data_IF_035369540890
#
_entry.id   IF_035369540890
#
_cell.length_a   1.000
_cell.length_b   1.000
_cell.length_c   1.000
_cell.angle_alpha   90.00
_cell.angle_beta   90.00
_cell.angle_gamma   90.00
#
_symmetry.space_group_name_H-M   'P 1'
#
loop_
_entity.id
_entity.type
_entity.pdbx_description
1 polymer ?
#
# COMPACT_ATOMS: atom_id res chain seq x y z
N UNK A 1 -18.44 -12.98 7.76
CA UNK A 1 -16.52 -12.83 7.69
C UNK A 1 -16.26 -11.45 8.17
N UNK A 2 -15.31 -11.56 8.73
CA UNK A 2 -14.05 -10.03 9.07
C UNK A 2 -13.01 -9.76 8.24
N UNK A 3 -12.78 -8.56 8.52
CA UNK A 3 -11.57 -8.36 7.70
C UNK A 3 -10.56 -8.12 9.20
N UNK A 4 -8.72 -8.04 8.85
CA UNK A 4 -8.29 -8.21 10.14
C UNK A 4 -6.80 -7.65 8.51
N UNK A 5 -6.66 -5.97 8.46
CA UNK A 5 -5.68 -5.61 8.18
C UNK A 5 -4.35 -5.37 9.15
N UNK A 6 -3.08 -5.15 8.09
CA UNK A 6 -1.49 -5.09 9.01
C UNK A 6 -1.34 -4.00 8.74
N UNK A 7 -0.79 -3.26 9.59
CA UNK A 7 -1.04 -2.05 9.33
C UNK A 7 0.33 -1.52 10.79
N UNK A 8 1.05 -2.46 11.28
CA UNK A 8 1.82 -2.28 12.36
C UNK A 8 3.47 -2.24 11.95
N UNK A 9 3.99 -2.11 10.71
CA UNK A 9 5.30 -2.25 9.91
C UNK A 9 6.11 -1.08 10.09
N UNK A 10 7.23 -1.06 10.97
CA UNK A 10 7.78 0.49 10.80
C UNK A 10 8.16 0.93 9.95
N UNK A 11 7.90 0.38 8.66
CA UNK A 11 8.38 1.13 7.12
C UNK A 11 10.05 1.40 7.04
N UNK A 12 10.53 0.72 7.41
CA UNK A 12 12.16 1.13 7.81
C UNK A 12 12.86 1.25 6.30
N UNK A 13 12.21 0.69 5.19
CA UNK A 13 12.87 0.74 3.63
C UNK A 13 12.14 2.09 3.11
N UNK A 14 11.58 2.87 3.54
CA UNK A 14 10.81 4.35 3.14
C UNK A 14 11.30 5.56 3.79
N UNK A 15 12.14 5.70 4.84
CA UNK A 15 13.04 6.21 5.52
C UNK A 15 14.00 7.28 4.21
N UNK A 16 13.45 8.34 4.04
CA UNK A 16 13.40 9.48 5.75
C UNK A 16 11.68 9.51 6.03
N UNK A 17 10.80 9.09 4.82
CA UNK A 17 9.39 9.42 4.77
C UNK A 17 8.89 8.30 6.09
N UNK A 18 9.25 7.59 6.62
CA UNK A 18 8.47 6.78 7.59
C UNK A 18 9.34 7.23 9.02
N UNK A 19 10.38 7.99 8.97
CA UNK A 19 10.71 8.44 10.46
C UNK A 19 9.30 9.04 10.96
N UNK A 20 8.95 9.41 10.28
CA UNK A 20 7.47 10.63 11.37
C UNK A 20 6.16 10.10 11.10
N UNK A 21 6.31 9.24 10.00
CA UNK A 21 4.92 8.63 9.20
C UNK A 21 4.63 7.43 9.20
N UNK A 22 3.41 6.54 9.84
CA UNK A 22 3.19 5.47 9.34
C UNK A 22 3.68 4.96 7.51
N UNK A 23 3.70 4.23 6.91
CA UNK A 23 4.32 3.71 5.76
C UNK A 23 3.02 3.41 4.83
N UNK A 24 1.73 3.02 6.09
CA UNK A 24 0.69 2.89 5.27
C UNK A 24 -0.04 4.08 5.15
N UNK A 25 0.15 5.27 5.21
CA UNK A 25 -0.35 6.53 5.14
C UNK A 25 0.01 7.22 4.00
N UNK A 26 1.02 6.63 3.35
CA UNK A 26 1.75 7.54 2.06
C UNK A 26 0.61 7.39 1.35
N UNK A 27 0.39 8.88 0.47
CA UNK A 27 -0.48 8.61 -0.21
C UNK A 27 0.41 7.86 -1.90
N UNK A 28 -1.26 7.61 -2.16
CA UNK A 28 -0.83 6.92 -4.23
C UNK A 28 -2.03 7.48 -4.65
N UNK A 29 -1.74 8.68 -5.83
CA UNK A 29 -3.02 9.62 -6.47
C UNK A 29 -3.56 10.47 -4.42
N UNK A 30 -2.62 11.10 -4.13
CA UNK A 30 -3.41 11.54 -2.49
C UNK A 30 -4.35 10.97 -2.34
N UNK A 31 -4.04 9.84 -1.92
CA UNK A 31 -5.32 8.53 -0.88
C UNK A 31 -4.16 7.62 -0.54
N UNK A 32 -4.46 8.04 1.00
CA UNK A 32 -3.67 6.91 1.97
C UNK A 32 -3.65 5.27 1.37
N UNK A 33 -2.42 4.66 1.82
CA UNK A 33 -2.82 3.21 0.91
C UNK A 33 -3.38 2.49 1.45
N UNK A 34 -3.57 2.61 2.79
CA UNK A 34 -4.37 1.87 3.70
C UNK A 34 -6.13 2.09 3.18
N UNK A 35 -6.10 2.82 2.54
CA UNK A 35 -7.64 3.53 2.42
C UNK A 35 -8.13 2.61 1.23
N UNK A 36 -6.94 2.06 0.52
CA UNK A 36 -7.62 1.18 -0.86
C UNK A 36 -7.96 -0.11 -0.35
N UNK A 37 -7.11 -0.60 0.85
CA UNK A 37 -7.69 -1.57 1.08
C UNK A 37 -8.81 -1.96 2.14
N UNK A 38 -9.01 -1.23 2.91
CA UNK A 38 -10.10 -0.54 3.75
C UNK A 38 -11.61 -0.58 2.62
N UNK A 39 -11.48 0.18 1.59
CA UNK A 39 -12.34 0.24 0.67
C UNK A 39 -12.40 -1.30 -0.43
N UNK A 40 -11.64 -1.73 -0.64
CA UNK A 40 -11.41 -3.22 -1.04
C UNK A 40 -12.48 -3.97 -0.15
N UNK A 41 -11.99 -4.30 1.21
CA UNK A 41 -12.89 -4.49 2.10
C UNK A 41 -13.86 -4.43 1.83
N UNK A 42 -14.64 -3.79 2.25
CA UNK A 42 -16.01 -2.85 2.24
C UNK A 42 -16.75 -3.49 0.82
N UNK A 43 -16.24 -3.49 -0.35
CA UNK A 43 -16.68 -3.48 -1.68
C UNK A 43 -16.85 -4.71 -1.69
N UNK A 44 -16.58 -6.12 -0.80
CA UNK A 44 -15.99 -7.11 -0.60
C UNK A 44 -17.54 -7.69 0.16
N UNK A 45 -17.89 -6.68 0.90
CA UNK A 45 -18.80 -7.28 1.56
C UNK A 45 -18.42 -7.19 2.94
N UNK A 46 -17.69 -6.42 3.29
CA UNK A 46 -16.73 -6.64 4.94
C UNK A 46 -17.13 -5.66 5.65
N UNK A 47 -17.67 -5.51 6.33
CA UNK A 47 -17.92 -4.22 7.38
C UNK A 47 -17.39 -3.96 8.86
N UNK A 48 -16.95 -4.92 9.07
CA UNK A 48 -16.10 -5.47 10.26
C UNK A 48 -14.53 -5.11 10.43
N UNK A 49 -13.62 -4.60 10.73
CA UNK A 49 -12.52 -4.76 10.48
C UNK A 49 -11.43 -3.91 11.26
N UNK A 50 -10.46 -5.35 11.68
CA UNK A 50 -9.64 -5.27 12.56
C UNK A 50 -8.29 -4.08 12.19
N UNK A 51 -7.63 -3.69 12.73
CA UNK A 51 -6.76 -2.96 12.14
C UNK A 51 -5.70 -3.12 13.24
N UNK A 52 -4.54 -4.05 13.16
CA UNK A 52 -3.22 -4.44 13.72
C UNK A 52 -2.11 -2.97 13.53
N UNK A 53 -2.01 -2.25 14.52
CA UNK A 53 -1.15 -1.07 14.54
C UNK A 53 0.14 -1.65 15.90
N UNK A 54 0.99 -0.65 15.28
CA UNK A 54 2.52 -0.79 15.94
C UNK A 54 2.86 0.81 16.42
N UNK A 55 3.83 1.51 16.57
CA UNK A 55 4.60 2.34 17.10
C UNK A 55 3.53 3.67 16.44
N UNK A 56 3.15 3.14 15.39
CA UNK A 56 2.39 4.28 14.28
C UNK A 56 1.22 4.45 14.42
N UNK A 57 0.41 3.60 15.84
CA UNK A 57 -1.05 3.69 15.47
C UNK A 57 -2.10 4.62 16.43
N UNK A 58 -1.25 6.11 16.63
CA UNK A 58 -1.77 7.16 16.93
C UNK A 58 -2.33 8.07 15.80
N UNK A 59 -1.63 7.83 14.51
CA UNK A 59 -1.70 8.19 13.36
C UNK A 59 -2.71 8.06 12.78
N UNK A 60 -2.29 5.97 12.40
CA UNK A 60 -3.23 4.82 11.93
C UNK A 60 -5.03 5.55 12.54
N UNK A 61 -4.53 5.43 13.64
CA UNK A 61 -6.30 6.06 14.55
C UNK A 61 -6.68 7.39 14.21
N UNK A 62 -6.30 8.16 14.33
CA UNK A 62 -6.43 9.72 13.25
C UNK A 62 -7.07 9.76 12.32
N UNK A 63 -5.82 8.61 10.94
CA UNK A 63 -6.40 8.86 9.78
C UNK A 63 -8.11 8.07 9.01
N UNK A 64 -8.25 7.08 10.03
CA UNK A 64 -9.32 5.94 9.72
C UNK A 64 -10.34 6.23 10.99
N UNK A 65 -10.31 6.82 11.71
CA UNK A 65 -11.38 6.60 13.24
C UNK A 65 -11.73 5.59 13.63
N UNK A 66 -13.28 5.80 13.82
CA UNK A 66 -14.20 4.07 13.82
C UNK A 66 -14.61 3.98 12.67
N UNK A 67 -13.93 4.11 11.14
CA UNK A 67 -14.35 3.37 10.19
C UNK A 67 -15.65 4.00 9.50
N UNK A 68 -16.46 4.89 10.52
CA UNK A 68 -17.23 5.50 9.62
C UNK A 68 -17.49 6.15 8.08
N UNK A 69 -16.49 6.68 8.05
CA UNK A 69 -16.15 7.39 6.68
C UNK A 69 -16.02 6.51 5.48
N UNK A 70 -15.99 5.05 5.87
CA UNK A 70 -15.65 4.09 5.18
C UNK A 70 -17.00 3.39 4.69
N UNK A 71 -17.94 3.35 5.63
CA UNK A 71 -19.05 2.42 5.60
C UNK A 71 -18.59 0.96 6.69
N UNK A 72 -17.64 1.25 7.22
CA UNK A 72 -17.44 0.12 8.10
C UNK A 72 -17.13 0.31 9.92
N UNK A 73 -16.94 -0.46 10.33
CA UNK A 73 -16.67 -0.54 11.86
C UNK A 73 -15.52 -0.77 11.84
N UNK A 74 -14.61 -0.03 12.68
CA UNK A 74 -13.05 -0.54 12.85
C UNK A 74 -12.48 -1.24 14.43
N UNK A 75 -11.70 -1.79 14.66
CA UNK A 75 -10.96 -2.29 16.02
C UNK A 75 -9.43 -2.23 15.71
N UNK A 76 -9.28 -1.51 16.73
CA UNK A 76 -7.49 -1.20 16.72
C UNK A 76 -7.11 -2.61 17.58
N UNK A 77 -6.22 -3.17 16.83
CA UNK A 77 -5.46 -4.01 17.89
C UNK A 77 -3.80 -3.93 17.70
N UNK A 78 -3.29 -3.51 19.40
CA UNK A 78 -1.96 -3.49 19.26
C UNK A 78 -0.82 -4.46 19.14
N UNK A 79 -0.14 -4.58 18.38
CA UNK A 79 1.14 -5.12 18.14
C UNK A 79 2.02 -4.83 18.54
N UNK A 80 2.92 -4.58 20.08
CA UNK A 80 3.82 -4.08 20.62
C UNK A 80 4.85 -4.54 20.31
N UNK A 81 5.29 -6.09 19.43
CA UNK A 81 6.35 -6.49 19.31
C UNK A 81 6.07 -6.75 18.06
N UNK A 82 7.04 -6.50 16.42
CA UNK A 82 6.89 -6.91 14.90
C UNK A 82 7.52 -8.52 15.20
N UNK A 83 6.43 -9.73 16.11
CA UNK A 83 6.91 -10.81 15.91
C UNK A 83 6.11 -12.02 14.48
N UNK A 84 5.92 -10.73 13.89
CA UNK A 84 5.45 -12.02 12.62
C UNK A 84 4.28 -11.45 11.97
N UNK A 85 3.85 -12.21 11.03
CA UNK A 85 2.54 -12.07 10.42
C UNK A 85 1.34 -13.15 10.90
N UNK A 86 1.74 -14.26 11.37
CA UNK A 86 1.07 -15.45 12.25
C UNK A 86 0.70 -14.46 13.67
N UNK A 87 1.80 -13.87 14.28
CA UNK A 87 1.65 -13.20 15.23
C UNK A 87 -0.03 -12.15 15.42
N UNK A 88 0.03 -12.11 14.02
CA UNK A 88 -0.83 -10.49 14.27
C UNK A 88 -2.32 -11.63 14.23
N UNK A 89 -2.70 -12.78 13.89
CA UNK A 89 -3.94 -13.50 14.10
C UNK A 89 -4.13 -14.02 15.47
N UNK A 90 -2.88 -14.17 15.92
CA UNK A 90 -2.93 -14.62 16.90
C UNK A 90 -3.30 -13.87 18.51
N UNK A 91 -2.81 -12.73 18.25
CA UNK A 91 -3.23 -11.27 18.85
C UNK A 91 -4.79 -10.57 18.67
N UNK A 92 -4.96 -11.09 17.02
CA UNK A 92 -6.53 -10.80 16.80
C UNK A 92 -7.67 -11.49 17.49
N UNK A 93 -7.28 -12.77 17.89
CA UNK A 93 -8.16 -14.02 18.51
C UNK A 93 -9.30 -13.40 18.96
N UNK A 94 -9.60 -12.89 19.82
CA UNK A 94 -10.43 -12.43 20.27
C UNK A 94 -11.27 -11.14 19.52
N UNK A 95 -10.94 -10.75 18.59
CA UNK A 95 -11.76 -9.83 17.70
C UNK A 95 -12.46 -10.84 15.92
N UNK A 96 -11.43 -11.78 16.08
CA UNK A 96 -11.96 -12.48 14.88
C UNK A 96 -12.66 -13.98 15.61
N UNK A 97 -12.70 -14.35 16.60
CA UNK A 97 -13.47 -15.98 17.20
C UNK A 97 -13.20 -16.73 16.11
N UNK A 98 -14.87 -17.04 16.18
CA UNK A 98 -14.67 -18.65 14.94
C UNK A 98 -15.43 -17.59 14.13
N UNK A 99 -15.20 -16.09 13.21
CA UNK A 99 -15.64 -16.23 12.00
C UNK A 99 -14.29 -16.34 10.86
N UNK A 100 -15.26 -16.61 9.76
CA UNK A 100 -14.23 -16.72 8.43
C UNK A 100 -13.42 -15.05 8.23
N UNK A 101 -12.40 -14.65 7.93
CA UNK A 101 -11.97 -13.56 7.52
C UNK A 101 -10.83 -13.36 6.58
N UNK A 102 -10.89 -12.28 6.23
CA UNK A 102 -9.51 -11.49 5.05
C UNK A 102 -8.87 -10.95 5.89
N UNK A 103 -7.39 -11.58 5.48
CA UNK A 103 -6.17 -11.10 6.15
C UNK A 103 -5.28 -10.18 5.10
N UNK A 104 -5.06 -8.65 5.24
CA UNK A 104 -4.79 -7.83 4.35
C UNK A 104 -3.56 -7.32 4.87
N UNK A 105 -1.63 -7.23 3.85
CA UNK A 105 -1.55 -6.51 4.18
C UNK A 105 -1.10 -5.16 3.83
N UNK A 106 -1.53 -3.85 4.90
CA UNK A 106 -1.97 -2.61 4.73
C UNK A 106 -1.01 -1.60 3.90
N UNK A 107 0.35 -2.28 3.50
CA UNK A 107 0.99 -1.60 2.71
C UNK A 107 0.78 -2.43 0.91
N UNK A 108 -0.02 -3.08 1.08
CA UNK A 108 -0.05 -4.14 -0.71
C UNK A 108 -1.26 -3.46 -1.28
N UNK A 109 -0.90 -3.33 -2.93
CA UNK A 109 -1.49 -2.50 -3.60
C UNK A 109 -1.98 -3.43 -4.81
N UNK A 110 -3.50 -4.00 -4.88
CA UNK A 110 -3.64 -4.84 -6.11
C UNK A 110 -4.66 -3.92 -6.79
N UNK A 111 -4.37 -4.32 -8.19
CA UNK A 111 -5.40 -3.96 -9.30
C UNK A 111 -6.61 -4.82 -9.03
N UNK A 112 -6.82 -5.95 -8.96
CA UNK A 112 -8.00 -7.16 -8.88
C UNK A 112 -9.01 -6.63 -7.55
N UNK A 113 -10.21 -6.67 -7.41
CA UNK A 113 -10.62 -6.23 -5.87
C UNK A 113 -10.81 -7.49 -5.61
N UNK A 114 -11.29 -7.76 -4.48
CA UNK A 114 -11.29 -8.95 -3.52
C UNK A 114 -12.79 -9.33 -3.51
N UNK A 115 -13.68 -9.16 -4.43
CA UNK A 115 -15.12 -9.22 -4.50
C UNK A 115 -15.45 -10.64 -4.92
N UNK A 116 -14.68 -11.41 -6.06
CA UNK A 116 -14.84 -12.46 -6.89
C UNK A 116 -13.97 -13.56 -6.07
N UNK A 117 -12.95 -13.34 -5.02
CA UNK A 117 -11.94 -14.19 -4.01
C UNK A 117 -12.64 -14.17 -3.03
N UNK A 118 -13.32 -13.22 -2.19
CA UNK A 118 -14.20 -13.45 -1.26
C UNK A 118 -15.33 -14.13 -1.81
N UNK A 119 -16.08 -13.91 -2.89
CA UNK A 119 -17.24 -14.72 -3.26
C UNK A 119 -16.81 -16.36 -3.49
N UNK A 120 -15.84 -16.14 -4.03
CA UNK A 120 -15.17 -17.87 -4.30
C UNK A 120 -15.17 -18.65 -3.03
N UNK A 121 -14.31 -18.26 -2.16
CA UNK A 121 -13.73 -18.80 -0.68
C UNK A 121 -15.35 -19.00 -0.04
N UNK A 122 -16.26 -18.50 -0.05
CA UNK A 122 -17.52 -18.75 0.95
C UNK A 122 -18.73 -19.29 -0.04
N UNK A 123 -18.54 -19.67 -0.95
CA UNK A 123 -19.04 -20.63 -2.18
C UNK A 123 -19.07 -21.41 -2.02
N UNK A 124 -17.46 -21.87 -1.80
CA UNK A 124 -16.60 -23.15 -1.54
C UNK A 124 -16.92 -23.73 -0.22
N UNK A 125 -17.02 -23.23 0.61
CA UNK A 125 -17.39 -23.16 2.17
C UNK A 125 -18.61 -23.61 2.39
N UNK A 126 -19.77 -22.77 2.04
CA UNK A 126 -21.24 -22.93 2.06
C UNK A 126 -21.64 -24.49 1.60
N UNK A 127 -20.77 -24.90 0.25
CA UNK A 127 -20.60 -26.34 -0.10
C UNK A 127 -20.46 -27.26 0.70
N UNK A 128 -19.79 -27.06 1.66
CA UNK A 128 -19.45 -28.12 2.50
C UNK A 128 -18.46 -29.25 2.13
N UNK A 129 -18.77 -30.42 3.24
CA UNK A 129 -17.82 -31.44 2.98
C UNK A 129 -16.07 -31.47 3.17
N UNK A 130 -15.53 -32.80 2.53
CA UNK A 130 -14.46 -32.90 3.24
C UNK A 130 -13.38 -32.06 2.49
N UNK A 131 -13.67 -31.43 1.04
CA UNK A 131 -12.73 -30.74 0.20
C UNK A 131 -13.09 -29.06 0.73
N UNK A 132 -14.36 -28.45 1.78
CA UNK A 132 -14.15 -27.05 2.08
C UNK A 132 -12.81 -26.38 2.55
N UNK A 133 -12.69 -25.28 1.74
CA UNK A 133 -11.37 -24.60 2.01
C UNK A 133 -11.18 -23.79 3.58
N UNK A 134 -9.47 -24.29 4.38
CA UNK A 134 -9.56 -23.85 5.49
C UNK A 134 -8.70 -22.17 5.34
N UNK A 135 -7.99 -22.18 4.19
CA UNK A 135 -7.31 -21.38 3.51
C UNK A 135 -7.60 -20.84 2.29
N UNK A 136 -7.43 -19.74 1.71
CA UNK A 136 -7.44 -19.34 0.26
C UNK A 136 -6.15 -18.39 0.12
N UNK A 137 -5.44 -19.12 -0.71
CA UNK A 137 -4.34 -17.35 -0.91
C UNK A 137 -3.85 -17.36 -2.22
N UNK A 138 -3.63 -16.07 -2.18
CA UNK A 138 -3.36 -15.68 -3.78
C UNK A 138 -1.97 -15.24 -4.15
N UNK A 139 -1.95 -16.00 -5.37
CA UNK A 139 -0.40 -15.93 -6.10
C UNK A 139 -0.29 -15.06 -6.71
N UNK A 140 0.95 -14.68 -7.64
CA UNK A 140 1.19 -13.83 -8.12
C UNK A 140 2.86 -13.91 -8.69
N UNK A 141 2.90 -13.97 -10.35
CA UNK A 141 3.82 -14.54 -10.58
C UNK A 141 5.22 -13.71 -10.83
N UNK A 142 6.31 -13.44 -10.38
CA UNK A 142 7.47 -13.03 -9.80
C UNK A 142 8.75 -12.85 -10.52
N UNK A 143 9.36 -11.78 -11.16
CA UNK A 143 11.20 -12.18 -12.01
C UNK A 143 11.88 -12.81 -10.15
N UNK A 144 12.02 -12.35 -9.20
CA UNK A 144 12.53 -12.45 -8.27
C UNK A 144 11.69 -13.23 -7.08
N UNK A 145 11.24 -14.34 -6.88
CA UNK A 145 10.51 -14.58 -5.48
C UNK A 145 11.20 -14.53 -4.28
N UNK A 146 12.62 -14.67 -4.15
CA UNK A 146 13.55 -14.59 -3.17
C UNK A 146 13.17 -13.54 -2.17
N UNK A 147 12.71 -12.75 -2.30
CA UNK A 147 11.89 -11.47 -0.90
C UNK A 147 10.31 -11.64 -0.41
N UNK A 148 9.86 -13.29 -0.84
CA UNK A 148 8.21 -12.99 -0.66
C UNK A 148 8.54 -14.80 -0.03
N UNK A 149 7.33 -15.39 0.69
CA UNK A 149 6.74 -16.72 0.93
C UNK A 149 6.34 -17.11 -0.89
N UNK A 150 6.72 -18.02 -1.08
CA UNK A 150 6.86 -18.90 -2.02
C UNK A 150 6.19 -20.29 -2.50
N UNK A 151 4.77 -20.05 -3.24
CA UNK A 151 4.19 -21.48 -3.36
C UNK A 151 4.51 -22.20 -4.29
N UNK A 152 4.82 -23.55 -4.44
CA UNK A 152 4.93 -24.98 -4.71
C UNK A 152 3.72 -25.51 -5.24
N UNK A 153 3.31 -25.26 -6.65
CA UNK A 153 1.86 -25.70 -6.72
C UNK A 153 1.93 -27.34 -7.63
N UNK A 154 1.21 -27.85 -7.30
CA UNK A 154 0.96 -29.39 -8.59
C UNK A 154 0.20 -28.91 -9.68
N UNK A 155 1.01 -30.45 -11.06
CA UNK A 155 0.36 -30.25 -11.90
C UNK A 155 -1.38 -29.89 -11.96
N UNK A 156 -1.88 -30.35 -11.18
CA UNK A 156 -3.27 -30.64 -10.96
C UNK A 156 -3.69 -29.75 -10.06
N UNK A 157 -3.14 -28.64 -9.58
CA UNK A 157 -3.57 -27.25 -9.32
C UNK A 157 -3.51 -27.39 -7.80
N UNK A 158 -2.80 -28.21 -7.44
CA UNK A 158 -2.59 -28.24 -5.33
C UNK A 158 -1.58 -27.13 -5.07
N UNK A 159 -1.86 -26.68 -3.55
CA UNK A 159 -0.32 -26.15 -3.33
C UNK A 159 0.36 -27.54 -2.44
N UNK A 160 1.29 -27.37 -2.70
CA UNK A 160 2.09 -28.66 -2.20
C UNK A 160 2.63 -27.98 -0.84
N UNK A 161 3.46 -27.08 -1.03
CA UNK A 161 4.41 -26.55 -0.25
C UNK A 161 4.58 -24.94 -0.52
N UNK A 162 4.60 -24.19 0.53
CA UNK A 162 4.94 -22.89 1.25
C UNK A 162 6.55 -22.75 1.53
N UNK A 163 6.93 -21.42 1.36
CA UNK A 163 8.43 -21.64 1.75
C UNK A 163 8.40 -19.98 2.41
N UNK A 164 9.00 -19.41 3.16
CA UNK A 164 9.54 -18.25 3.36
C UNK A 164 10.48 -17.40 2.83
N UNK A 165 11.04 -16.87 2.14
CA UNK A 165 11.94 -16.43 1.45
C UNK A 165 13.48 -17.29 1.22
N UNK A 166 12.80 -17.98 0.26
CA UNK A 166 14.09 -19.32 0.01
C UNK A 166 15.19 -18.49 -0.81
N UNK A 167 16.08 -18.76 -0.37
CA UNK A 167 17.45 -18.90 -0.92
C UNK A 167 17.48 -19.39 -2.75
N UNK A 168 16.79 -20.76 -2.85
CA UNK A 168 16.57 -21.43 -3.92
C UNK A 168 14.91 -21.94 -4.05
N UNK A 169 14.21 -20.85 -4.63
CA UNK A 169 12.42 -20.87 -5.05
C UNK A 169 12.28 -22.11 -5.32
N UNK A 170 11.34 -22.73 -4.94
CA UNK A 170 10.78 -23.80 -5.35
C UNK A 170 9.81 -23.81 -7.38
N UNK A 171 9.26 -22.14 -7.13
CA UNK A 171 8.88 -21.66 -8.17
C UNK A 171 8.53 -20.17 -8.04
N UNK A 172 7.92 -19.07 -9.21
CA UNK A 172 8.09 -17.82 -9.64
C UNK A 172 6.56 -17.65 -8.70
N UNK A 173 6.11 -18.40 -8.14
CA UNK A 173 4.68 -18.02 -7.67
C UNK A 173 4.59 -17.34 -6.40
N UNK A 174 4.91 -16.07 -6.17
CA UNK A 174 4.75 -14.74 -4.53
C UNK A 174 3.46 -15.76 -4.18
N UNK A 175 3.36 -15.23 -2.48
CA UNK A 175 2.40 -14.86 -1.77
C UNK A 175 2.08 -13.47 -2.24
N UNK A 176 0.72 -13.25 -2.58
CA UNK A 176 0.36 -11.59 -2.50
C UNK A 176 -0.12 -11.17 -1.48
N UNK A 177 -0.01 -10.48 -0.15
CA UNK A 177 -0.38 -10.12 0.69
C UNK A 177 -1.98 -10.23 1.10
N UNK A 178 -2.81 -11.34 0.65
CA UNK A 178 -4.26 -11.18 0.70
C UNK A 178 -4.17 -12.53 1.21
N UNK A 179 -5.08 -12.94 1.99
CA UNK A 179 -5.38 -14.39 2.40
C UNK A 179 -6.70 -14.56 2.70
N UNK A 180 -7.27 -15.70 2.69
CA UNK A 180 -8.90 -16.07 3.39
C UNK A 180 -8.24 -17.03 4.68
N UNK A 181 -8.75 -17.22 5.70
CA UNK A 181 -9.01 -18.38 6.74
C UNK A 181 -10.08 -18.49 7.42
N UNK A 182 -10.60 -19.94 7.43
CA UNK A 182 -11.62 -19.83 8.41
C UNK A 182 -10.64 -20.11 9.95
N UNK A 183 -11.31 -20.74 11.07
CA UNK A 183 -10.61 -20.40 12.50
C UNK A 183 -9.93 -21.65 12.60
N UNK A 184 -9.70 -22.69 11.51
CA UNK A 184 -8.81 -23.35 12.02
C UNK A 184 -7.04 -22.71 12.07
N UNK A 185 -6.83 -21.77 11.35
CA UNK A 185 -5.75 -20.54 11.24
C UNK A 185 -5.42 -20.34 13.06
N UNK A 186 -6.17 -20.35 13.51
CA UNK A 186 -5.78 -20.46 14.97
C UNK A 186 -5.16 -21.11 15.91
N UNK A 187 -5.13 -22.79 15.28
CA UNK A 187 -4.46 -23.56 15.48
C UNK A 187 -3.27 -23.58 15.15
N UNK A 188 -3.09 -23.64 13.75
CA UNK A 188 -1.97 -23.41 12.98
C UNK A 188 -0.92 -22.24 13.54
N UNK A 189 -1.18 -21.15 14.04
CA UNK A 189 -0.38 -20.06 14.44
C UNK A 189 0.09 -20.36 15.81
N UNK A 190 -0.97 -21.48 16.37
CA UNK A 190 -0.19 -22.14 18.26
C UNK A 190 0.66 -23.03 17.61
N UNK A 191 0.86 -23.82 16.61
CA UNK A 191 1.22 -24.96 16.57
C UNK A 191 2.79 -24.82 16.19
N UNK A 192 3.30 -23.33 15.52
CA UNK A 192 4.06 -22.80 14.89
C UNK A 192 5.33 -22.30 15.53
N UNK A 193 6.76 -22.71 15.34
CA UNK A 193 7.25 -21.99 16.08
C UNK A 193 7.97 -20.87 15.30
N UNK A 194 9.03 -19.94 16.11
CA UNK A 194 9.45 -18.72 15.40
C UNK A 194 10.59 -19.45 14.43
N UNK A 195 10.57 -18.71 12.93
CA UNK A 195 11.39 -19.12 12.25
C UNK A 195 12.96 -18.06 12.38
N UNK A 196 13.82 -18.39 11.43
CA UNK A 196 15.09 -18.07 11.90
C UNK A 196 15.26 -16.50 12.16
N UNK A 197 14.53 -15.79 11.88
CA UNK A 197 14.00 -14.37 12.14
C UNK A 197 13.62 -13.80 12.72
N UNK A 198 13.08 -14.87 14.04
CA UNK A 198 12.59 -14.64 15.38
C UNK A 198 10.85 -14.33 14.76
N UNK A 199 10.15 -14.46 13.62
CA UNK A 199 8.96 -14.02 13.44
C UNK A 199 8.21 -15.65 13.10
N UNK A 200 7.28 -15.64 13.70
CA UNK A 200 5.90 -16.14 13.26
C UNK A 200 5.58 -16.47 12.03
N UNK A 201 6.15 -17.06 10.78
CA UNK A 201 5.42 -16.59 10.02
C UNK A 201 3.84 -17.32 9.20
N UNK A 202 3.58 -16.25 8.80
CA UNK A 202 2.42 -16.93 8.37
C UNK A 202 2.40 -17.90 7.00
N UNK A 203 3.65 -18.23 6.05
CA UNK A 203 3.19 -19.34 5.52
C UNK A 203 4.12 -20.54 6.29
N UNK A 204 4.50 -20.33 7.57
CA UNK A 204 4.52 -21.79 8.21
C UNK A 204 3.39 -22.18 8.74
N UNK A 205 2.55 -20.89 9.25
CA UNK A 205 0.83 -21.80 9.53
C UNK A 205 0.17 -22.10 8.63
N UNK A 206 0.51 -21.58 7.19
CA UNK A 206 -0.69 -21.79 5.82
C UNK A 206 0.41 -23.82 5.43
N UNK A 207 1.72 -24.11 6.00
CA UNK A 207 2.26 -24.99 5.37
C UNK A 207 1.84 -25.93 6.44
N UNK A 208 2.25 -25.87 7.93
CA UNK A 208 0.90 -26.87 8.85
C UNK A 208 -0.80 -27.10 8.25
N UNK A 209 -1.37 -26.07 7.87
CA UNK A 209 -2.73 -26.85 7.51
C UNK A 209 -2.36 -27.76 6.49
N UNK A 210 -1.46 -27.84 5.50
CA UNK A 210 -1.12 -28.27 4.41
C UNK A 210 -1.21 -29.56 4.92
N UNK A 211 0.07 -30.14 5.87
CA UNK A 211 0.53 -31.30 6.83
C UNK A 211 -0.52 -31.68 7.62
N UNK A 212 -1.45 -31.03 8.24
CA UNK A 212 -2.66 -31.18 8.89
C UNK A 212 -3.86 -32.09 7.96
N UNK A 213 -3.27 -32.28 6.43
CA UNK A 213 -4.05 -32.78 5.35
C UNK A 213 -5.51 -31.57 4.81
N UNK A 214 -5.34 -30.63 5.57
CA UNK A 214 -6.55 -29.19 5.52
C UNK A 214 -6.30 -28.96 3.83
N UNK A 215 -7.16 -28.27 3.26
CA UNK A 215 -7.84 -27.58 1.93
C UNK A 215 -7.27 -26.23 1.81
N UNK A 216 -6.07 -26.22 1.54
CA UNK A 216 -5.48 -24.53 1.28
C UNK A 216 -5.60 -24.97 -0.47
N UNK A 217 -6.57 -23.57 -0.82
CA UNK A 217 -6.53 -23.13 -2.18
C UNK A 217 -5.82 -22.12 -2.51
N UNK A 218 -5.70 -21.74 -3.63
CA UNK A 218 -5.18 -20.65 -4.22
C UNK A 218 -6.06 -20.29 -5.88
N UNK A 219 -5.75 -18.75 -6.16
CA UNK A 219 -5.91 -18.38 -7.20
C UNK A 219 -4.52 -17.75 -7.52
N UNK A 220 -4.33 -17.55 -8.84
CA UNK A 220 -3.63 -16.69 -9.23
C UNK A 220 -4.11 -15.15 -10.16
N UNK A 221 -3.54 -13.99 -9.64
CA UNK A 221 -4.04 -12.69 -9.51
C UNK A 221 -4.02 -12.20 -10.87
N UNK A 222 -5.06 -11.83 -11.29
CA UNK A 222 -5.18 -10.78 -12.59
C UNK A 222 -4.98 -9.47 -12.52
N UNK A 223 -4.02 -9.13 -13.56
CA UNK A 223 -3.48 -7.68 -12.95
C UNK A 223 -2.18 -7.62 -12.19
N UNK A 224 -2.14 -6.40 -11.91
CA UNK A 224 -0.89 -5.79 -10.98
C UNK A 224 -0.81 -6.32 -9.51
N UNK A 225 0.27 -6.24 -8.88
CA UNK A 225 0.20 -6.34 -7.55
C UNK A 225 1.61 -5.65 -7.06
N UNK A 226 1.58 -5.03 -6.04
CA UNK A 226 2.42 -4.24 -5.68
C UNK A 226 3.02 -3.82 -3.84
N UNK A 227 4.24 -4.84 -3.60
CA UNK A 227 4.40 -3.89 -2.11
C UNK A 227 4.96 -2.85 -2.14
N UNK A 228 4.25 -1.37 -1.74
CA UNK A 228 4.57 0.04 -1.72
C UNK A 228 5.63 0.47 -0.45
N UNK A 229 6.84 -0.64 -0.50
CA UNK A 229 7.56 -0.93 0.93
C UNK A 229 9.07 -0.43 0.45
N UNK A 230 8.96 0.30 -0.66
CA UNK A 230 10.02 0.84 -1.11
C UNK A 230 9.66 2.11 -2.20
N UNK A 231 10.62 3.20 -2.57
CA UNK A 231 9.99 4.23 -3.30
C UNK A 231 9.98 4.01 -4.76
N UNK A 232 10.66 3.05 -5.30
CA UNK A 232 10.51 2.75 -6.66
C UNK A 232 9.41 2.08 -6.81
N UNK A 233 8.74 0.94 -6.29
CA UNK A 233 7.33 0.85 -6.77
C UNK A 233 6.33 1.47 -5.89
N UNK A 234 6.77 2.36 -5.32
CA UNK A 234 5.82 3.05 -4.63
C UNK A 234 5.20 4.33 -5.75
N UNK A 235 6.10 4.78 -6.88
CA UNK A 235 6.07 5.79 -7.64
C UNK A 235 5.49 4.87 -8.81
N UNK A 236 5.95 3.65 -8.63
CA UNK A 236 5.20 2.80 -10.04
C UNK A 236 3.66 2.59 -9.73
N UNK A 237 3.39 2.05 -8.38
CA UNK A 237 1.70 2.01 -7.87
C UNK A 237 1.10 3.78 -7.99
N UNK A 238 1.58 4.69 -7.98
CA UNK A 238 1.19 5.90 -8.47
C UNK A 238 0.90 6.32 -9.62
N UNK A 239 2.08 5.69 -10.63
CA UNK A 239 2.02 5.71 -12.13
C UNK A 239 0.29 4.90 -12.32
N UNK A 240 0.37 3.66 -12.02
CA UNK A 240 -0.74 3.06 -12.52
C UNK A 240 -2.23 3.00 -11.53
N UNK A 241 -2.04 3.68 -10.92
CA UNK A 241 -3.34 4.14 -10.37
C UNK A 241 -3.65 5.16 -11.18
N UNK A 242 -2.50 6.53 -11.11
CA UNK A 242 -3.24 7.51 -12.00
C UNK A 242 -3.89 7.01 -13.47
N UNK A 243 -3.20 6.35 -14.16
CA UNK A 243 -4.03 5.73 -14.93
C UNK A 243 -5.28 5.35 -15.62
N UNK A 244 -6.02 5.16 -14.34
CA UNK A 244 -7.31 4.67 -13.78
C UNK A 244 -8.17 6.09 -13.67
N UNK A 245 -7.44 7.07 -12.80
CA UNK A 245 -8.42 8.39 -12.52
C UNK A 245 -9.56 9.15 -13.40
N UNK A 246 -10.49 9.52 -13.42
CA UNK A 246 -11.36 9.99 -14.04
C UNK A 246 -11.48 11.66 -13.92
N UNK A 247 -11.31 12.50 -15.08
CA UNK A 247 -10.84 13.85 -14.73
C UNK A 247 -11.71 14.11 -13.94
N UNK A 248 -11.17 15.24 -12.89
CA UNK A 248 -12.19 16.25 -12.25
C UNK A 248 -11.91 17.29 -12.04
N UNK A 249 -12.08 18.47 -11.78
CA UNK A 249 -11.61 20.17 -11.91
C UNK A 249 -12.96 20.36 -10.82
N UNK A 250 -12.45 21.16 -9.75
CA UNK A 250 -12.68 21.46 -8.27
C UNK A 250 -12.20 22.57 -8.15
N UNK A 251 -11.06 23.29 -8.49
CA UNK A 251 -10.26 24.29 -8.50
C UNK A 251 -10.59 25.65 -9.54
N UNK A 252 -9.57 26.12 -9.41
CA UNK A 252 -9.31 27.42 -10.08
C UNK A 252 -8.37 27.53 -10.93
N UNK A 253 -8.41 27.67 -12.15
CA UNK A 253 -7.56 27.63 -13.32
C UNK A 253 -7.59 29.42 -14.29
N UNK A 254 -6.48 29.61 -14.40
CA UNK A 254 -6.67 31.32 -15.59
C UNK A 254 -6.64 30.21 -16.91
N UNK A 255 -7.22 31.76 -17.51
CA UNK A 255 -7.22 32.23 -19.24
C UNK A 255 -5.78 31.63 -20.10
N UNK A 256 -4.47 31.47 -19.09
CA UNK A 256 -3.45 31.14 -19.53
C UNK A 256 -2.76 29.70 -19.54
N UNK A 257 -3.06 28.85 -18.87
CA UNK A 257 -2.69 27.87 -18.23
C UNK A 257 -3.46 26.82 -19.14
N UNK A 258 -2.78 25.55 -19.43
CA UNK A 258 -3.33 24.26 -19.93
C UNK A 258 -3.48 23.43 -19.29
N UNK A 259 -4.50 22.36 -19.63
CA UNK A 259 -4.35 21.28 -18.82
C UNK A 259 -5.04 20.44 -19.78
N UNK A 260 -4.47 18.89 -20.09
CA UNK A 260 -4.19 18.15 -20.95
C UNK A 260 -4.43 17.06 -20.39
N UNK A 261 -5.06 15.65 -20.73
CA UNK A 261 -5.42 14.70 -20.49
C UNK A 261 -6.11 14.11 -18.97
N UNK A 262 -5.50 13.15 -18.10
CA UNK A 262 -6.48 12.86 -16.88
C UNK A 262 -5.85 13.90 -15.78
N UNK A 263 -6.55 14.77 -15.41
CA UNK A 263 -6.16 15.67 -14.89
C UNK A 263 -6.93 15.88 -13.61
N UNK A 264 -7.07 15.72 -12.51
CA UNK A 264 -7.88 15.58 -10.83
C UNK A 264 -7.55 17.19 -10.14
N UNK A 265 -8.02 18.46 -10.54
CA UNK A 265 -7.92 19.68 -9.40
C UNK A 265 -8.30 19.84 -8.48
N UNK A 266 -7.77 19.37 -7.18
CA UNK A 266 -8.74 19.51 -5.76
C UNK A 266 -9.59 20.60 -5.45
N UNK A 267 -10.37 21.11 -4.29
CA UNK A 267 -10.85 22.44 -4.40
C UNK A 267 -9.89 23.35 -3.37
N UNK A 268 -9.98 24.06 -3.90
CA UNK A 268 -9.25 25.05 -3.61
C UNK A 268 -7.82 25.41 -4.25
N UNK A 269 -7.29 24.43 -4.84
CA UNK A 269 -6.44 24.66 -5.88
C UNK A 269 -6.12 25.51 -7.00
N UNK A 270 -4.92 26.51 -6.99
CA UNK A 270 -4.74 27.37 -7.84
C UNK A 270 -3.79 27.08 -9.47
N UNK A 271 -4.44 26.91 -10.48
CA UNK A 271 -3.55 27.03 -11.46
C UNK A 271 -3.34 28.10 -12.35
N UNK A 272 -1.89 29.15 -12.22
CA UNK A 272 -1.96 30.20 -12.87
C UNK A 272 -0.71 29.95 -13.77
N UNK A 273 -1.07 30.33 -15.17
CA UNK A 273 -0.01 30.65 -16.31
C UNK A 273 1.43 29.23 -16.49
N UNK A 274 0.17 28.11 -15.87
CA UNK A 274 0.73 26.78 -15.91
C UNK A 274 0.46 25.87 -16.96
N UNK A 275 1.46 24.79 -17.43
CA UNK A 275 0.59 23.33 -17.87
C UNK A 275 0.95 22.64 -17.38
N UNK A 276 -0.46 21.84 -17.09
CA UNK A 276 -0.53 20.25 -16.42
C UNK A 276 -0.84 19.45 -17.32
N UNK A 277 -0.12 18.01 -17.07
CA UNK A 277 -0.29 17.35 -18.54
C UNK A 277 -0.64 15.54 -17.80
N UNK A 278 -1.94 15.00 -17.60
CA UNK A 278 -2.22 14.42 -17.05
C UNK A 278 -1.45 13.12 -17.55
N UNK A 279 -1.67 11.85 -16.68
CA UNK A 279 -2.19 11.86 -15.61
C UNK A 279 -1.50 12.95 -14.45
N UNK A 280 -2.15 13.44 -13.54
CA UNK A 280 -1.70 13.87 -12.51
C UNK A 280 -2.62 14.24 -11.66
N UNK A 281 -2.42 14.34 -10.48
CA UNK A 281 -3.51 14.79 -8.87
C UNK A 281 -2.74 16.22 -8.67
N UNK A 282 -3.35 17.06 -8.58
CA UNK A 282 -3.41 18.45 -7.85
C UNK A 282 -4.46 18.50 -6.38
N UNK A 283 -3.63 18.40 -5.47
CA UNK A 283 -4.10 18.65 -4.05
C UNK A 283 -5.20 19.71 -3.49
N UNK A 284 -5.57 19.59 -2.51
CA UNK A 284 -6.41 21.00 -1.92
C UNK A 284 -5.60 21.94 -1.30
N UNK A 285 -6.47 23.38 -1.64
CA UNK A 285 -5.30 24.68 -1.58
C UNK A 285 -4.22 24.63 -1.98
N UNK A 286 -3.62 23.50 -3.20
CA UNK A 286 -2.51 23.90 -3.61
C UNK A 286 -2.22 25.13 -4.89
N UNK A 287 -0.98 25.94 -4.56
CA UNK A 287 -0.77 26.70 -5.92
C UNK A 287 0.33 26.33 -6.83
N UNK A 288 -0.15 26.13 -8.20
CA UNK A 288 0.58 26.10 -9.19
C UNK A 288 1.00 27.31 -10.12
N UNK A 289 2.50 28.38 -10.26
CA UNK A 289 2.26 29.28 -10.70
C UNK A 289 3.58 29.14 -12.00
N UNK A 290 3.36 29.25 -12.77
CA UNK A 290 4.24 29.68 -13.71
C UNK A 290 5.21 27.95 -14.04
N UNK A 291 4.64 27.30 -14.03
CA UNK A 291 4.99 25.68 -13.59
C UNK A 291 4.78 24.66 -14.86
N UNK A 292 5.41 23.75 -14.77
CA UNK A 292 4.98 22.25 -15.13
C UNK A 292 4.84 21.57 -14.39
N UNK A 293 4.16 20.61 -14.50
CA UNK A 293 3.50 19.28 -13.56
C UNK A 293 3.29 18.16 -15.28
N UNK A 294 4.31 17.44 -15.32
CA UNK A 294 4.23 16.35 -16.01
C UNK A 294 3.86 15.25 -15.69
N UNK A 295 3.14 14.27 -16.41
CA UNK A 295 2.69 12.88 -16.34
C UNK A 295 2.94 12.07 -14.83
N UNK A 296 1.94 11.29 -14.07
CA UNK A 296 2.34 10.24 -13.21
C UNK A 296 2.80 11.03 -11.95
N UNK A 297 2.31 12.50 -11.73
CA UNK A 297 2.53 13.36 -10.79
C UNK A 297 1.11 13.18 -10.10
N UNK A 298 1.82 13.01 -8.74
CA UNK A 298 0.92 13.86 -7.42
C UNK A 298 1.28 15.04 -6.36
N UNK A 299 0.88 16.00 -6.45
CA UNK A 299 1.19 17.31 -5.55
C UNK A 299 -0.23 16.59 -4.44
N UNK A 300 0.91 16.83 -2.99
CA UNK A 300 -0.65 17.18 -1.63
C UNK A 300 -1.24 18.29 -1.77
N UNK A 301 -1.86 18.04 -0.65
CA UNK A 301 -2.36 19.61 -0.27
C UNK A 301 -1.23 20.69 -0.03
N UNK A 302 -1.97 21.89 0.00
CA UNK A 302 -0.98 23.53 0.76
C UNK A 302 0.20 23.31 0.05
N UNK A 303 0.23 22.93 -1.44
CA UNK A 303 2.08 22.62 -1.59
C UNK A 303 1.75 24.10 -2.39
N UNK A 304 3.37 24.45 -3.04
CA UNK A 304 3.32 25.65 -3.59
C UNK A 304 4.51 25.36 -4.54
N UNK A 305 4.20 25.29 -5.25
CA UNK A 305 4.87 25.37 -6.61
C UNK A 305 5.25 26.00 -7.65
N UNK A 306 6.10 26.92 -8.09
CA UNK A 306 6.61 28.42 -8.29
C UNK A 306 7.84 28.02 -9.45
N UNK A 307 7.60 28.41 -10.57
CA UNK A 307 8.99 28.24 -11.87
C UNK A 307 9.68 26.60 -11.91
N UNK A 308 9.14 26.21 -11.72
CA UNK A 308 9.04 24.40 -11.78
C UNK A 308 8.51 23.72 -12.72
N UNK A 309 9.45 22.52 -13.00
CA UNK A 309 8.89 21.57 -13.81
C UNK A 309 8.98 20.16 -12.82
N UNK A 310 7.97 19.53 -12.63
CA UNK A 310 8.12 18.51 -11.92
C UNK A 310 7.31 17.20 -12.85
N UNK A 311 7.58 15.76 -12.95
CA UNK A 311 7.18 14.70 -13.92
C UNK A 311 7.31 13.43 -12.37
N UNK A 312 6.61 12.57 -12.87
CA UNK A 312 6.43 11.08 -12.45
C UNK A 312 7.58 11.08 -10.61
N UNK A 313 6.62 12.00 -9.68
CA UNK A 313 6.87 12.71 -8.41
C UNK A 313 5.91 12.08 -7.36
N UNK A 314 5.38 11.95 -6.52
CA UNK A 314 4.87 12.20 -5.35
C UNK A 314 5.35 13.11 -4.17
N UNK A 315 4.82 14.24 -4.20
CA UNK A 315 4.68 15.19 -3.29
C UNK A 315 3.71 15.33 -1.95
N UNK A 316 4.43 14.86 -0.65
CA UNK A 316 3.43 15.17 0.57
C UNK A 316 3.32 16.66 0.80
N UNK A 317 1.55 16.73 1.66
CA UNK A 317 1.13 17.87 2.12
C UNK A 317 2.40 18.82 2.34
N UNK A 318 2.05 20.23 2.11
CA UNK A 318 2.79 21.24 2.30
C UNK A 318 4.04 21.42 1.74
N UNK A 319 4.54 21.09 0.45
CA UNK A 319 5.89 20.93 -0.11
C UNK A 319 5.90 22.50 -0.92
N UNK A 320 7.04 22.85 -0.68
CA UNK A 320 7.31 23.98 -1.84
C UNK A 320 8.62 23.64 -2.35
N UNK A 321 8.62 23.73 -3.88
CA UNK A 321 9.25 23.99 -5.13
C UNK A 321 9.41 25.11 -5.42
N UNK A 322 10.90 25.73 -5.52
CA UNK A 322 10.68 27.18 -6.66
C UNK A 322 11.93 27.24 -6.99
N UNK A 323 11.53 27.54 -8.33
CA UNK A 323 12.91 27.88 -9.38
C UNK A 323 13.96 26.46 -9.53
N UNK A 324 12.90 25.36 -10.03
CA UNK A 324 13.47 24.18 -9.93
C UNK A 324 13.48 23.42 -11.45
N UNK A 325 14.34 23.66 -12.33
CA UNK A 325 14.74 23.48 -13.80
C UNK A 325 13.58 22.53 -13.78
N UNK A 326 13.87 20.95 -13.75
CA UNK A 326 13.41 19.52 -13.80
C UNK A 326 13.60 19.05 -12.32
N UNK A 327 12.23 18.09 -11.94
CA UNK A 327 12.55 16.89 -11.17
C UNK A 327 11.69 15.73 -11.16
N UNK A 328 12.28 14.88 -11.79
CA UNK A 328 11.35 13.46 -12.10
C UNK A 328 11.74 12.48 -10.99
N UNK A 329 10.93 11.49 -10.80
CA UNK A 329 11.70 10.21 -9.93
C UNK A 329 11.49 10.31 -8.42
N UNK A 330 10.75 11.31 -7.74
CA UNK A 330 10.90 11.79 -6.93
C UNK A 330 9.80 11.76 -5.78
N UNK A 331 10.20 11.67 -4.22
CA UNK A 331 9.56 11.34 -3.50
C UNK A 331 9.88 12.40 -2.38
N UNK A 332 8.65 13.34 -2.34
CA UNK A 332 8.91 14.73 -0.93
C UNK A 332 8.02 14.11 0.08
N UNK A 333 8.80 14.00 1.14
CA UNK A 333 8.05 13.98 2.58
C UNK A 333 6.98 15.17 2.98
N UNK A 334 6.36 15.39 3.51
CA UNK A 334 5.33 16.57 4.19
C UNK A 334 6.44 17.59 4.26
N UNK A 335 6.45 18.94 3.99
CA UNK A 335 6.94 20.55 4.49
C UNK A 335 8.64 20.52 3.96
N UNK A 336 8.23 19.46 2.69
CA UNK A 336 9.98 19.81 2.05
C UNK A 336 10.09 20.82 1.39
N UNK A 337 10.82 21.28 1.21
CA UNK A 337 11.57 22.95 0.67
C UNK A 337 12.32 22.26 -0.20
N UNK A 338 12.33 22.42 -1.58
CA UNK A 338 13.13 22.37 -2.74
C UNK A 338 13.13 24.10 -3.62
N UNK A 339 14.69 24.69 -3.16
CA UNK A 339 14.27 26.09 -3.62
C UNK A 339 15.91 26.13 -4.25
N UNK A 340 15.75 27.15 -5.38
CA UNK A 340 17.44 27.22 -5.63
C UNK A 340 17.36 28.44 -5.26
N UNK A 341 18.86 28.66 -4.81
CA UNK A 341 19.26 30.02 -4.22
C UNK A 341 19.47 31.49 -5.40
N UNK A 342 19.40 32.77 -5.18
CA UNK A 342 19.77 33.27 -6.47
C UNK A 342 20.86 34.08 -5.75
N UNK A 343 21.35 33.57 -4.76
CA UNK A 343 22.41 34.47 -3.86
C UNK A 343 23.81 33.90 -4.14
N UNK A 344 24.74 34.89 -4.75
CA UNK A 344 26.26 34.12 -4.92
C UNK A 344 26.78 34.13 -3.11
N UNK A 345 27.87 33.06 -3.60
CA UNK A 345 28.66 32.35 -3.95
C UNK A 345 27.15 30.81 -4.29
N UNK A 346 27.02 30.81 -5.95
CA UNK A 346 26.21 29.35 -6.35
C UNK A 346 26.69 28.41 -4.99
N UNK A 347 25.83 27.34 -4.66
CA UNK A 347 26.55 26.50 -4.01
C UNK A 347 25.10 25.72 -3.09
N UNK A 348 25.12 24.53 -3.61
CA UNK A 348 24.36 23.98 -2.53
C UNK A 348 24.35 23.80 -0.70
N UNK A 349 23.33 24.21 -0.47
CA UNK A 349 23.01 24.39 0.52
C UNK A 349 21.83 23.14 1.37
N UNK A 350 22.57 21.62 1.86
CA UNK A 350 21.45 21.11 2.36
C UNK A 350 21.50 21.01 3.69
N UNK A 351 19.98 20.62 4.03
CA UNK A 351 19.65 20.17 5.23
C UNK A 351 19.33 19.19 5.62
N UNK A 352 19.38 17.45 5.31
CA UNK A 352 18.86 16.62 5.28
C UNK A 352 18.82 15.71 6.56
N UNK A 353 17.47 14.67 6.60
CA UNK A 353 17.77 14.13 8.01
C UNK A 353 18.24 12.75 7.62
N UNK A 354 18.33 11.64 8.55
CA UNK A 354 18.93 10.38 8.57
C UNK A 354 18.40 9.85 7.13
N UNK A 355 19.04 8.52 6.52
CA UNK A 355 18.53 7.75 5.48
C UNK A 355 18.14 8.93 4.01
N UNK A 356 18.17 10.24 3.85
CA UNK A 356 18.01 10.98 2.67
C UNK A 356 18.85 10.33 2.20
N UNK A 357 18.80 10.21 0.43
CA UNK A 357 19.52 10.63 -0.97
C UNK A 357 19.29 12.05 -1.81
N UNK A 358 19.92 12.44 -2.02
CA UNK A 358 19.67 13.19 -3.39
C UNK A 358 20.95 12.91 -4.63
N UNK A 359 20.20 12.91 -5.85
CA UNK A 359 21.13 13.00 -6.99
C UNK A 359 20.64 14.21 -7.60
N UNK A 360 22.03 14.77 -8.13
CA UNK A 360 21.86 16.35 -8.84
C UNK A 360 22.62 15.89 -10.16
N UNK A 361 22.45 16.60 -10.98
CA UNK A 361 22.87 16.33 -12.46
C UNK A 361 24.00 16.97 -12.41
N UNK A 362 25.00 16.55 -13.39
CA UNK A 362 26.12 17.46 -13.45
C UNK A 362 25.97 18.83 -14.08
#
# INVERSE_FOLDING_TARGET
MKGLILAGGAGTRLRPITHTSAKQLVPIANKPILFYGIEAMRRAGIKEIGIIVGDTRKEIIAAVGDGSQFGVKTTYIPQEEPLGLAHCVLIAHDFLGDDDFVMYLGDNMLEQGLEGFVREFESARAAGGAHAPTAQILLCHVDDPRQFGVAEVTKEGHVKRLVEKPKDPPSDLALVGVYLFDKTINEAVRAIAPSKRGELEITDAIQWLIEQGKTVRHEVLKGWWIDTGKKDPLLECNRLVLEAIEPRNEGSVDGSSQIEGRVIIMSGAKIVNSRIRGPVVIGTDTVVDNSYIGPYTSVGNKCNIVHSELEHSVLLDGCTVNDVHKMSDSLLGRNVEVTRSQHRPHALRLMLGDDSKVELDA
#
